data_IF_613942121269
#
_entry.id   IF_613942121269
#
_cell.length_a   1.000
_cell.length_b   1.000
_cell.length_c   1.000
_cell.angle_alpha   90.00
_cell.angle_beta   90.00
_cell.angle_gamma   90.00
#
_symmetry.space_group_name_H-M   'P 1'
#
loop_
_entity.id
_entity.type
_entity.pdbx_description
1 polymer ?
#
# COMPACT_ATOMS: atom_id res chain seq x y z
N UNK A 1 45.11 -7.33 -47.27
CA UNK A 1 44.03 -6.37 -47.41
C UNK A 1 42.79 -7.34 -47.42
N UNK A 2 42.37 -7.36 -46.18
CA UNK A 2 40.69 -7.64 -45.36
C UNK A 2 40.50 -6.41 -45.17
N UNK A 3 39.16 -5.73 -46.51
CA UNK A 3 38.27 -5.28 -46.13
C UNK A 3 37.48 -4.76 -44.21
N UNK A 4 37.02 -3.76 -43.98
CA UNK A 4 36.01 -3.75 -43.14
C UNK A 4 34.78 -4.02 -43.18
N UNK A 5 34.46 -5.16 -42.74
CA UNK A 5 32.50 -5.74 -42.41
C UNK A 5 32.06 -4.98 -41.80
N UNK A 6 31.15 -3.81 -41.86
CA UNK A 6 30.52 -3.34 -41.26
C UNK A 6 29.53 -3.82 -41.03
N UNK A 7 29.07 -4.83 -39.96
CA UNK A 7 28.02 -5.24 -39.19
C UNK A 7 27.14 -4.23 -38.05
N UNK A 8 25.85 -3.27 -39.42
CA UNK A 8 24.96 -2.83 -38.68
C UNK A 8 24.06 -3.80 -37.80
N UNK A 9 24.79 -3.48 -36.42
CA UNK A 9 23.31 -3.88 -35.42
C UNK A 9 22.39 -2.90 -35.55
N UNK A 10 21.38 -3.01 -35.97
CA UNK A 10 19.64 -3.02 -35.92
C UNK A 10 19.44 -2.96 -34.19
N UNK A 11 18.89 -2.05 -33.45
CA UNK A 11 18.29 -1.27 -33.10
C UNK A 11 17.18 -2.61 -31.63
N UNK A 12 18.47 -3.17 -31.14
CA UNK A 12 17.53 -4.64 -30.83
C UNK A 12 18.52 -4.67 -29.54
N UNK A 13 17.56 -5.24 -28.30
CA UNK A 13 18.19 -5.42 -26.86
C UNK A 13 19.63 -6.69 -27.22
N UNK A 14 20.29 -7.05 -26.41
CA UNK A 14 20.94 -7.99 -26.54
C UNK A 14 19.93 -9.04 -25.45
N UNK A 15 19.52 -10.37 -26.08
CA UNK A 15 18.53 -11.16 -25.57
C UNK A 15 18.99 -11.73 -24.55
N UNK A 16 20.81 -11.79 -24.31
CA UNK A 16 21.33 -12.51 -23.55
C UNK A 16 21.37 -11.64 -21.78
N UNK A 17 21.10 -10.17 -21.66
CA UNK A 17 21.11 -9.76 -20.37
C UNK A 17 19.37 -9.82 -20.04
N UNK A 18 18.50 -10.03 -20.73
CA UNK A 18 17.10 -10.02 -20.45
C UNK A 18 17.03 -11.72 -20.46
N UNK A 19 17.55 -12.44 -20.48
CA UNK A 19 17.72 -14.26 -20.33
C UNK A 19 18.23 -14.52 -18.99
N UNK A 20 19.26 -13.47 -18.76
CA UNK A 20 20.00 -13.76 -17.41
C UNK A 20 18.71 -12.79 -16.27
N UNK A 21 18.18 -11.73 -16.64
CA UNK A 21 17.58 -11.39 -15.75
C UNK A 21 16.02 -12.18 -15.52
N UNK A 22 15.68 -13.14 -16.08
CA UNK A 22 14.77 -13.60 -16.41
C UNK A 22 14.93 -15.13 -14.92
N UNK A 23 16.44 -15.65 -15.22
CA UNK A 23 16.51 -16.28 -14.87
C UNK A 23 16.98 -16.36 -13.30
N UNK A 24 17.43 -15.15 -12.97
CA UNK A 24 18.44 -14.55 -11.68
C UNK A 24 17.19 -14.12 -10.73
N UNK A 25 16.08 -13.32 -11.58
CA UNK A 25 15.19 -12.41 -10.74
C UNK A 25 13.96 -13.09 -10.46
N UNK A 26 13.16 -13.59 -9.17
CA UNK A 26 12.25 -14.55 -8.74
C UNK A 26 10.88 -13.76 -9.20
N UNK A 27 9.90 -14.22 -9.59
CA UNK A 27 8.48 -14.13 -10.01
C UNK A 27 7.88 -13.38 -9.64
N UNK A 28 7.58 -11.73 -9.37
CA UNK A 28 7.05 -11.15 -10.23
C UNK A 28 8.13 -10.75 -11.08
N UNK A 29 9.27 -9.87 -10.10
CA UNK A 29 9.62 -9.26 -9.80
C UNK A 29 10.77 -8.84 -11.45
N UNK A 30 11.11 -9.94 -11.95
CA UNK A 30 12.25 -10.88 -13.20
C UNK A 30 10.77 -9.42 -14.42
N UNK A 31 9.73 -9.83 -14.83
CA UNK A 31 8.62 -9.26 -15.61
C UNK A 31 9.05 -7.54 -15.41
N UNK A 32 8.47 -7.19 -14.14
CA UNK A 32 8.43 -5.90 -14.10
C UNK A 32 9.60 -4.86 -14.41
N UNK A 33 10.88 -5.28 -14.11
CA UNK A 33 12.40 -4.99 -14.51
C UNK A 33 12.62 -5.04 -15.62
N UNK A 34 12.16 -5.88 -16.40
CA UNK A 34 12.41 -6.04 -17.59
C UNK A 34 12.20 -5.14 -18.34
N UNK A 35 10.71 -4.75 -18.44
CA UNK A 35 9.78 -4.22 -19.05
C UNK A 35 10.11 -2.40 -18.64
N UNK A 36 10.60 -2.31 -17.47
CA UNK A 36 11.12 -0.59 -17.51
C UNK A 36 12.20 -0.48 -17.69
N UNK A 37 13.70 -1.63 -17.92
CA UNK A 37 14.26 -1.38 -18.39
C UNK A 37 14.54 -1.46 -19.90
N UNK A 38 13.83 -1.77 -20.78
CA UNK A 38 13.38 -1.82 -22.05
C UNK A 38 12.74 -0.56 -22.39
N UNK A 39 11.37 -0.12 -21.79
CA UNK A 39 11.39 1.39 -21.69
C UNK A 39 12.60 2.30 -21.75
N UNK A 40 13.80 2.29 -20.92
CA UNK A 40 14.74 3.44 -21.33
C UNK A 40 15.52 3.04 -22.28
N UNK A 41 15.25 1.96 -23.22
CA UNK A 41 15.98 1.65 -24.46
C UNK A 41 15.39 2.13 -25.76
N UNK A 42 13.94 2.13 -25.54
CA UNK A 42 13.06 2.29 -26.91
C UNK A 42 12.72 3.88 -26.56
N UNK A 43 12.68 4.61 -25.71
CA UNK A 43 12.47 6.07 -25.67
C UNK A 43 13.92 7.03 -25.44
N UNK A 44 14.23 7.50 -26.34
CA UNK A 44 15.29 8.46 -26.41
C UNK A 44 15.00 9.76 -25.61
N UNK A 45 13.39 9.60 -25.25
CA UNK A 45 12.42 10.71 -24.53
C UNK A 45 12.09 10.19 -23.04
N UNK A 46 12.89 9.28 -22.14
CA UNK A 46 12.20 9.72 -20.87
C UNK A 46 12.22 11.15 -20.46
N UNK A 47 10.93 11.31 -19.51
CA UNK A 47 10.61 12.38 -18.82
C UNK A 47 11.88 12.78 -18.17
N UNK A 48 12.66 11.77 -17.14
CA UNK A 48 14.05 11.77 -17.01
C UNK A 48 14.67 11.07 -17.15
N UNK A 49 15.98 11.27 -16.99
CA UNK A 49 17.43 10.48 -17.26
C UNK A 49 17.08 9.55 -16.24
N UNK A 50 18.16 8.18 -16.56
CA UNK A 50 18.65 7.47 -15.27
C UNK A 50 19.42 8.73 -14.07
N UNK A 51 18.97 7.90 -13.05
CA UNK A 51 19.11 8.65 -11.27
C UNK A 51 20.70 8.76 -11.26
N UNK A 52 21.30 7.25 -11.88
CA UNK A 52 22.17 6.43 -12.08
C UNK A 52 22.91 6.78 -12.93
N UNK A 53 24.36 7.27 -12.37
CA UNK A 53 25.04 7.90 -13.62
C UNK A 53 25.92 6.72 -14.48
N UNK A 54 25.11 6.64 -15.54
CA UNK A 54 25.52 5.54 -16.79
C UNK A 54 26.87 5.58 -17.10
N UNK A 55 27.29 6.71 -17.46
CA UNK A 55 28.92 7.16 -17.98
C UNK A 55 29.66 6.81 -16.94
N UNK A 56 29.41 6.95 -15.87
CA UNK A 56 30.32 6.61 -14.95
C UNK A 56 30.49 4.97 -14.27
N UNK A 57 29.45 3.98 -14.50
CA UNK A 57 29.12 2.66 -14.52
C UNK A 57 29.72 1.98 -15.30
N UNK A 58 29.06 2.61 -16.56
CA UNK A 58 30.31 1.74 -18.11
C UNK A 58 31.55 1.58 -18.19
N UNK A 59 32.46 2.17 -17.73
CA UNK A 59 33.60 1.94 -17.83
C UNK A 59 34.03 0.98 -16.52
N UNK A 60 33.28 0.39 -15.63
CA UNK A 60 33.33 -0.30 -14.37
C UNK A 60 32.52 -1.58 -14.75
N UNK A 61 31.19 -1.48 -15.33
CA UNK A 61 31.10 -2.80 -16.02
C UNK A 61 32.00 -3.65 -17.28
N UNK A 62 32.76 -2.24 -18.21
CA UNK A 62 33.66 -2.67 -18.85
C UNK A 62 34.89 -4.02 -18.09
N UNK A 63 35.31 -3.24 -16.51
CA UNK A 63 36.35 -3.79 -16.38
C UNK A 63 35.82 -5.58 -15.29
N UNK A 64 34.36 -4.94 -14.87
CA UNK A 64 33.75 -6.45 -14.10
C UNK A 64 33.45 -7.47 -14.83
N UNK A 65 33.57 -7.12 -16.26
CA UNK A 65 32.75 -8.43 -16.94
C UNK A 65 34.19 -8.60 -18.03
N UNK A 66 35.41 -8.13 -18.15
CA UNK A 66 36.40 -8.63 -19.00
C UNK A 66 36.35 -8.37 -19.90
N UNK A 67 34.96 -8.14 -20.92
CA UNK A 67 35.25 -7.34 -22.31
C UNK A 67 34.67 -5.93 -23.02
N UNK A 68 34.74 -5.99 -23.53
CA UNK A 68 33.66 -4.54 -24.61
C UNK A 68 32.23 -4.92 -24.38
N UNK A 69 31.80 -4.22 -23.87
CA UNK A 69 30.01 -4.09 -23.80
C UNK A 69 29.81 -2.78 -24.69
N UNK A 70 28.39 -3.37 -25.67
CA UNK A 70 28.34 -1.58 -25.81
C UNK A 70 27.11 -0.77 -25.10
N UNK A 71 27.35 0.18 -24.91
CA UNK A 71 26.66 1.47 -24.36
C UNK A 71 25.29 1.21 -24.17
N UNK A 72 24.66 0.48 -25.26
CA UNK A 72 22.75 0.26 -25.07
C UNK A 72 22.98 -0.41 -24.16
N UNK A 73 23.93 -1.80 -23.84
CA UNK A 73 23.90 -2.73 -22.50
C UNK A 73 24.10 -2.13 -21.24
N UNK A 74 24.84 -0.96 -21.19
CA UNK A 74 24.88 -0.47 -19.87
C UNK A 74 23.54 0.10 -19.66
N UNK A 75 23.51 0.79 -20.62
CA UNK A 75 21.79 1.48 -19.96
C UNK A 75 20.85 0.43 -19.76
N UNK A 76 20.76 -0.57 -20.10
CA UNK A 76 19.85 -1.83 -19.82
C UNK A 76 20.17 -2.29 -18.52
N UNK A 77 21.30 -2.31 -18.07
CA UNK A 77 21.82 -2.98 -16.71
C UNK A 77 21.87 -2.01 -15.42
N UNK A 78 21.76 -0.55 -16.30
CA UNK A 78 21.78 0.44 -15.19
C UNK A 78 20.13 0.38 -15.04
N UNK A 79 19.51 0.38 -15.56
CA UNK A 79 17.78 0.44 -16.03
C UNK A 79 17.60 -0.28 -14.80
N UNK A 80 17.84 -1.73 -14.79
CA UNK A 80 17.85 -2.68 -14.05
C UNK A 80 18.27 -2.57 -12.43
N UNK A 81 19.28 -1.81 -12.41
CA UNK A 81 19.59 -1.52 -11.01
C UNK A 81 19.05 -0.55 -10.46
N UNK A 82 18.60 0.51 -10.87
CA UNK A 82 17.72 1.66 -10.56
C UNK A 82 16.10 1.08 -10.68
N UNK A 83 15.85 0.36 -10.69
CA UNK A 83 14.26 -0.06 -10.47
C UNK A 83 14.76 -0.99 -9.40
N UNK A 84 15.70 -1.58 -9.00
CA UNK A 84 15.76 -2.51 -7.57
C UNK A 84 16.29 -1.65 -6.43
N UNK A 85 16.80 -0.69 -7.22
CA UNK A 85 17.32 0.06 -6.14
C UNK A 85 15.97 1.09 -5.35
N UNK A 86 15.04 1.34 -6.05
CA UNK A 86 13.61 2.26 -6.00
C UNK A 86 13.18 0.80 -5.22
N UNK A 87 12.87 -0.12 -5.48
CA UNK A 87 11.93 -1.30 -4.86
C UNK A 87 12.55 -1.29 -3.53
N UNK A 88 13.50 -1.51 -3.60
CA UNK A 88 14.45 -1.27 -1.84
C UNK A 88 13.71 -0.40 -1.03
N UNK A 89 14.03 0.71 -1.49
CA UNK A 89 14.00 2.11 -1.32
C UNK A 89 12.45 1.97 -0.77
N UNK A 90 10.87 1.80 -1.44
CA UNK A 90 10.40 1.73 -1.65
C UNK A 90 9.58 1.02 -0.68
N UNK A 91 9.97 -0.31 -0.40
CA UNK A 91 9.96 -0.85 0.27
C UNK A 91 10.07 -0.60 1.99
N UNK A 92 11.27 -0.22 2.56
CA UNK A 92 11.77 0.26 3.37
C UNK A 92 11.41 1.76 3.99
N UNK A 93 10.84 2.26 2.89
CA UNK A 93 10.22 3.40 3.06
C UNK A 93 9.12 3.35 3.55
N UNK A 94 8.07 2.02 2.49
CA UNK A 94 6.72 1.58 3.37
C UNK A 94 6.68 1.10 5.00
N UNK A 95 8.03 0.21 5.44
CA UNK A 95 7.93 -0.24 6.22
C UNK A 95 8.32 0.96 7.88
N UNK A 96 9.07 1.73 6.93
CA UNK A 96 9.22 3.35 8.34
C UNK A 96 8.05 4.21 8.13
N UNK A 97 7.69 3.86 7.47
CA UNK A 97 5.76 5.28 7.23
C UNK A 97 5.24 4.50 8.24
N UNK A 98 4.74 3.09 8.12
CA UNK A 98 4.26 2.39 8.91
C UNK A 98 4.19 2.22 10.42
N UNK A 99 5.33 2.17 10.63
CA UNK A 99 5.99 2.44 12.14
C UNK A 99 6.35 3.91 12.68
N UNK A 100 5.65 4.87 11.66
CA UNK A 100 5.62 6.17 11.92
C UNK A 100 6.72 6.86 12.11
N UNK A 101 7.72 6.32 11.33
CA UNK A 101 9.00 7.41 11.48
C UNK A 101 9.20 7.80 10.67
N UNK A 102 10.42 9.29 10.36
CA UNK A 102 10.30 9.90 9.46
C UNK A 102 11.62 9.41 8.80
N UNK A 103 12.83 8.80 9.40
CA UNK A 103 13.91 9.00 8.74
C UNK A 103 14.15 7.71 8.56
N UNK A 104 15.03 7.00 7.17
CA UNK A 104 15.04 5.63 6.93
C UNK A 104 16.49 5.64 7.68
N UNK A 105 16.87 5.07 8.48
CA UNK A 105 18.16 3.79 9.01
C UNK A 105 18.45 2.89 7.88
N UNK A 106 19.87 2.35 8.47
CA UNK A 106 20.39 1.16 7.94
C UNK A 106 19.54 0.02 8.16
N UNK A 107 19.07 0.20 9.80
CA UNK A 107 18.24 -1.19 10.28
C UNK A 107 17.09 -1.14 9.84
N UNK A 108 16.04 -0.41 9.42
CA UNK A 108 15.15 -0.22 8.71
C UNK A 108 15.38 -0.78 7.19
N UNK A 109 16.06 -0.53 6.35
CA UNK A 109 16.15 -1.40 5.28
C UNK A 109 16.44 -2.81 5.48
N UNK A 110 17.06 -3.24 6.26
CA UNK A 110 17.49 -4.23 6.43
C UNK A 110 16.18 -5.23 7.02
N UNK A 111 15.40 -4.65 8.21
CA UNK A 111 14.52 -5.67 8.82
C UNK A 111 13.16 -5.40 7.47
N UNK A 112 13.32 -4.46 6.53
CA UNK A 112 12.29 -4.54 5.65
C UNK A 112 12.71 -5.55 4.45
N UNK A 113 13.85 -5.68 4.04
CA UNK A 113 14.76 -6.81 3.12
C UNK A 113 14.04 -8.05 3.87
N UNK A 114 14.50 -7.99 5.19
CA UNK A 114 14.05 -10.02 5.82
C UNK A 114 13.02 -10.49 5.52
N UNK A 115 11.57 -9.18 5.94
CA UNK A 115 10.03 -9.64 5.44
C UNK A 115 10.07 -9.86 4.02
N UNK A 116 10.90 -9.24 2.80
CA UNK A 116 10.81 -9.55 1.60
C UNK A 116 11.31 -10.97 1.35
N UNK A 117 10.38 -11.87 1.01
CA UNK A 117 11.05 -13.12 0.20
C UNK A 117 11.85 -12.77 -0.79
N UNK A 118 11.30 -12.22 -1.81
CA UNK A 118 11.40 -12.37 -2.98
C UNK A 118 13.14 -11.48 -3.34
N UNK A 119 13.15 -10.17 -2.26
CA UNK A 119 14.76 -9.45 -2.51
C UNK A 119 15.45 -10.49 -1.46
N UNK A 120 14.84 -11.16 -0.27
CA UNK A 120 16.03 -11.96 -0.01
C UNK A 120 16.17 -13.33 -0.34
N UNK A 121 15.56 -13.80 -1.13
CA UNK A 121 15.97 -15.27 -2.14
C UNK A 121 16.85 -14.36 -3.21
N UNK A 122 16.59 -13.21 -3.61
CA UNK A 122 17.23 -12.59 -4.83
C UNK A 122 19.07 -11.87 -4.46
N UNK A 123 18.89 -11.80 -3.05
CA UNK A 123 20.83 -11.25 -2.54
C UNK A 123 20.93 -12.40 -1.59
N UNK A 124 20.35 -12.98 -1.30
CA UNK A 124 21.15 -14.12 -0.78
C UNK A 124 20.83 -16.01 -1.45
N UNK A 125 21.06 -15.89 -2.71
CA UNK A 125 20.81 -17.33 -3.23
C UNK A 125 21.87 -18.11 -2.55
N UNK A 126 22.90 -18.16 -1.51
CA UNK A 126 24.27 -18.91 -1.60
C UNK A 126 24.41 -19.03 0.04
N UNK A 127 23.67 -18.19 1.43
CA UNK A 127 24.19 -18.77 2.50
C UNK A 127 23.13 -18.89 3.04
N UNK A 128 23.16 -20.21 3.35
CA UNK A 128 22.79 -20.61 4.69
C UNK A 128 23.79 -20.57 6.24
N UNK A 129 23.99 -19.03 6.66
CA UNK A 129 24.50 -18.79 8.08
C UNK A 129 23.74 -17.27 7.63
N UNK A 130 22.48 -17.20 8.50
CA UNK A 130 22.21 -16.14 9.72
C UNK A 130 21.66 -16.34 11.08
N UNK A 131 22.60 -16.94 11.69
CA UNK A 131 22.49 -17.27 12.86
C UNK A 131 23.04 -15.78 13.76
N UNK A 132 22.02 -15.26 14.11
CA UNK A 132 22.68 -14.28 14.60
C UNK A 132 22.19 -12.61 14.87
N UNK A 133 21.06 -12.50 15.39
CA UNK A 133 20.52 -10.62 14.98
C UNK A 133 20.09 -10.63 16.65
N UNK A 134 21.38 -9.88 17.14
CA UNK A 134 20.05 -9.20 18.94
C UNK A 134 18.83 -8.10 18.51
N UNK A 135 18.09 -8.92 19.09
CA UNK A 135 16.75 -7.93 19.00
C UNK A 135 17.16 -7.07 20.08
N UNK A 136 17.41 -6.09 19.89
CA UNK A 136 17.35 -4.81 20.47
C UNK A 136 16.00 -3.83 20.58
N UNK A 137 15.02 -4.49 21.51
CA UNK A 137 13.69 -3.81 21.89
C UNK A 137 13.86 -2.23 22.33
N UNK A 138 13.85 -1.25 21.25
CA UNK A 138 13.62 0.17 21.43
C UNK A 138 11.53 -0.28 21.30
N UNK A 139 11.35 -0.74 22.37
CA UNK A 139 9.90 -0.18 22.15
C UNK A 139 9.62 1.88 22.45
N UNK A 140 8.86 2.25 21.36
CA UNK A 140 8.74 3.45 21.58
C UNK A 140 7.33 3.88 22.83
N UNK A 141 8.00 4.45 23.76
CA UNK A 141 7.81 5.41 24.78
C UNK A 141 6.08 5.54 25.23
N UNK A 142 5.35 4.91 25.67
CA UNK A 142 4.12 5.68 25.78
C UNK A 142 4.07 6.87 26.46
N UNK A 143 3.09 8.09 25.88
CA UNK A 143 2.49 8.48 26.74
C UNK A 143 3.32 10.03 26.48
N UNK A 144 3.14 10.67 24.96
CA UNK A 144 3.46 12.18 25.00
C UNK A 144 2.38 12.47 25.12
N UNK A 145 1.63 13.90 26.21
CA UNK A 145 0.70 14.73 26.23
C UNK A 145 0.13 15.06 24.04
N UNK A 146 -0.04 14.45 23.73
CA UNK A 146 -0.63 14.86 21.98
C UNK A 146 -0.71 16.00 21.81
N UNK A 147 -0.49 16.97 21.24
CA UNK A 147 -0.88 18.29 20.84
C UNK A 147 -2.43 18.07 19.78
N UNK A 148 -3.13 18.73 19.54
CA UNK A 148 -4.40 18.75 18.53
C UNK A 148 -3.62 18.36 17.48
N UNK A 149 -2.86 19.77 16.74
CA UNK A 149 -1.94 19.45 15.62
C UNK A 149 -1.41 17.97 15.23
N UNK A 150 -0.48 17.75 16.26
CA UNK A 150 0.31 16.12 16.31
C UNK A 150 -1.15 15.30 16.36
N UNK A 151 -2.08 15.31 16.72
CA UNK A 151 -3.56 14.03 16.52
C UNK A 151 -3.89 14.20 15.11
N UNK A 152 -3.93 15.83 14.79
CA UNK A 152 -4.05 15.53 12.97
C UNK A 152 -3.24 15.27 12.32
N UNK A 153 -1.94 15.60 12.72
CA UNK A 153 -1.16 14.88 11.29
C UNK A 153 -0.58 13.50 11.56
N UNK A 154 -1.01 13.12 12.72
CA UNK A 154 -1.30 11.59 13.17
C UNK A 154 -2.42 11.01 12.31
N UNK A 155 -3.67 11.34 12.82
CA UNK A 155 -4.83 11.04 11.46
C UNK A 155 -4.36 11.32 10.66
N UNK A 156 -3.95 12.38 9.81
CA UNK A 156 -3.74 12.10 8.22
C UNK A 156 -2.69 11.48 7.85
N UNK A 157 -1.63 10.96 8.36
CA UNK A 157 -0.57 9.82 8.42
C UNK A 157 -1.53 8.13 8.34
N UNK A 158 -2.24 8.04 8.89
CA UNK A 158 -2.44 6.56 9.53
C UNK A 158 -4.04 6.47 8.39
N UNK A 159 -4.96 8.00 7.98
CA UNK A 159 -5.37 8.37 6.93
C UNK A 159 -4.98 7.77 5.30
N UNK A 160 -4.14 8.09 5.40
CA UNK A 160 -3.01 7.77 4.29
C UNK A 160 -3.00 6.44 4.34
N UNK A 161 -2.67 5.61 5.10
CA UNK A 161 -2.01 4.03 5.50
C UNK A 161 -3.16 3.46 5.05
N UNK A 162 -4.04 3.75 5.60
CA UNK A 162 -5.61 3.50 5.59
C UNK A 162 -5.84 3.14 4.00
N UNK A 163 -6.03 4.42 2.79
CA UNK A 163 -6.28 4.56 1.90
C UNK A 163 -5.65 3.44 1.01
N UNK A 164 -4.10 3.32 1.85
CA UNK A 164 -3.46 2.32 0.59
C UNK A 164 -3.84 0.74 0.66
N UNK A 165 -4.99 0.43 1.84
CA UNK A 165 -4.96 -0.60 2.21
C UNK A 165 -6.62 -0.46 1.85
N UNK A 166 -6.96 0.48 1.89
CA UNK A 166 -8.41 0.44 0.73
C UNK A 166 -8.24 -0.03 -0.91
N UNK A 167 -6.83 0.75 -1.03
CA UNK A 167 -6.64 0.41 -2.54
C UNK A 167 -6.12 -0.85 -2.63
N UNK A 168 -5.40 -1.31 -1.70
CA UNK A 168 -5.13 -2.73 -2.25
C UNK A 168 -6.59 -3.76 -1.90
N UNK A 169 -7.67 -3.42 -1.14
CA UNK A 169 -8.94 -4.26 -1.22
C UNK A 169 -9.40 -3.94 -2.50
N UNK A 170 -9.26 -3.27 -2.80
CA UNK A 170 -10.02 -2.47 -4.37
C UNK A 170 -9.33 -3.12 -5.65
N UNK A 171 -7.84 -2.69 -5.70
CA UNK A 171 -7.29 -2.69 -7.00
C UNK A 171 -6.75 -4.09 -7.21
N UNK A 172 -6.28 -4.58 -5.99
CA UNK A 172 -5.63 -5.60 -6.14
C UNK A 172 -6.20 -7.40 -5.72
N UNK A 173 -7.16 -7.48 -4.45
CA UNK A 173 -8.19 -8.27 -4.15
C UNK A 173 -9.46 -8.27 -5.33
N UNK A 174 -10.24 -7.10 -5.15
CA UNK A 174 -11.23 -6.55 -5.63
C UNK A 174 -11.70 -7.11 -7.25
N UNK A 175 -10.52 -6.41 -7.56
CA UNK A 175 -10.61 -5.83 -9.10
C UNK A 175 -10.62 -7.58 -10.40
N UNK A 176 -9.48 -7.92 -9.87
CA UNK A 176 -9.27 -9.22 -10.39
C UNK A 176 -10.29 -10.40 -10.05
N UNK A 177 -11.03 -10.34 -8.91
CA UNK A 177 -12.40 -11.39 -8.87
C UNK A 177 -13.34 -10.44 -9.63
N UNK A 178 -13.67 -9.62 -9.87
CA UNK A 178 -14.58 -8.57 -10.42
C UNK A 178 -14.61 -9.34 -12.08
N UNK A 179 -13.17 -8.76 -12.44
CA UNK A 179 -13.25 -9.45 -14.38
C UNK A 179 -13.58 -10.76 -14.58
N UNK A 180 -13.45 -11.74 -13.81
CA UNK A 180 -14.06 -12.82 -14.42
C UNK A 180 -15.67 -12.95 -14.04
N UNK A 181 -16.09 -12.41 -14.88
CA UNK A 181 -18.06 -12.21 -14.85
C UNK A 181 -18.80 -13.44 -15.14
N UNK A 182 -17.65 -14.42 -15.38
CA UNK A 182 -18.38 -15.65 -16.02
C UNK A 182 -18.30 -16.86 -14.50
N UNK A 183 -17.43 -16.43 -13.28
CA UNK A 183 -16.96 -17.04 -12.25
C UNK A 183 -17.62 -16.01 -11.28
N UNK A 184 -17.87 -15.51 -11.15
CA UNK A 184 -17.93 -14.30 -9.84
C UNK A 184 -19.34 -13.40 -10.81
N UNK A 185 -20.20 -13.27 -10.02
CA UNK A 185 -21.50 -12.13 -10.79
C UNK A 185 -21.50 -11.07 -9.83
N UNK A 186 -22.04 -9.68 -10.33
CA UNK A 186 -21.80 -8.66 -9.41
C UNK A 186 -21.99 -8.94 -7.86
N UNK A 187 -23.24 -9.82 -7.44
CA UNK A 187 -23.58 -10.04 -6.42
C UNK A 187 -22.90 -10.53 -5.62
N UNK A 188 -22.02 -11.61 -6.54
CA UNK A 188 -20.63 -12.45 -5.72
C UNK A 188 -19.58 -11.36 -5.03
N UNK A 189 -19.61 -10.40 -6.06
CA UNK A 189 -18.46 -9.49 -5.25
C UNK A 189 -18.94 -8.52 -4.44
N UNK A 190 -20.13 -7.76 -4.13
CA UNK A 190 -20.77 -7.25 -3.32
C UNK A 190 -21.02 -7.78 -2.01
N UNK A 191 -20.99 -9.11 -2.10
CA UNK A 191 -21.20 -10.20 -0.90
C UNK A 191 -19.94 -10.43 -0.36
N UNK A 192 -18.78 -10.20 -0.88
CA UNK A 192 -17.54 -10.13 -0.15
C UNK A 192 -16.99 -8.90 0.38
N UNK A 193 -17.11 -7.50 -0.62
CA UNK A 193 -16.34 -6.26 -0.52
C UNK A 193 -17.73 -5.00 -0.07
N UNK A 194 -18.73 -5.77 -0.33
CA UNK A 194 -20.02 -4.84 0.01
C UNK A 194 -19.64 -2.96 -0.36
N UNK A 195 -19.40 -2.11 0.18
CA UNK A 195 -19.46 -0.65 0.15
C UNK A 195 -18.12 -0.17 0.29
N UNK A 196 -16.74 -1.03 -0.09
CA UNK A 196 -15.57 -0.81 0.37
C UNK A 196 -15.14 0.33 -0.46
N UNK A 197 -15.92 0.50 -2.01
CA UNK A 197 -15.57 1.59 -2.79
C UNK A 197 -16.01 3.01 -1.90
N UNK A 198 -16.96 2.69 -1.58
CA UNK A 198 -17.41 4.22 -1.50
C UNK A 198 -17.23 4.53 -0.22
N UNK A 199 -16.52 3.62 0.38
CA UNK A 199 -15.70 3.92 1.77
C UNK A 199 -14.34 4.88 1.63
N UNK A 200 -13.57 4.05 0.10
CA UNK A 200 -12.60 4.88 -0.24
C UNK A 200 -12.84 5.91 -0.55
N UNK A 201 -14.27 6.37 -1.69
CA UNK A 201 -14.57 7.70 -1.65
C UNK A 201 -14.20 8.56 -0.39
N UNK A 202 -15.30 8.30 0.77
CA UNK A 202 -15.41 9.08 1.41
C UNK A 202 -14.06 9.64 2.63
N UNK A 203 -13.40 8.82 2.46
CA UNK A 203 -12.01 8.71 3.06
C UNK A 203 -11.10 9.43 2.17
N UNK A 204 -11.04 9.43 0.92
CA UNK A 204 -10.68 10.22 -0.10
C UNK A 204 -10.84 11.80 0.51
N UNK A 205 -12.38 12.00 0.15
CA UNK A 205 -12.50 13.25 0.99
C UNK A 205 -12.34 13.81 1.75
N UNK A 206 -12.60 13.04 2.72
CA UNK A 206 -11.92 13.83 3.98
C UNK A 206 -10.59 13.95 4.24
N UNK A 207 -9.85 13.21 3.72
CA UNK A 207 -8.38 13.33 3.62
C UNK A 207 -8.52 14.81 2.78
N UNK A 208 -8.87 14.80 1.63
CA UNK A 208 -8.70 16.26 1.07
C UNK A 208 -8.91 17.06 1.44
N UNK A 209 -9.73 17.43 2.11
CA UNK A 209 -10.94 18.66 3.21
C UNK A 209 -9.71 19.03 3.99
N UNK A 210 -8.83 18.10 5.19
CA UNK A 210 -8.20 17.94 5.85
C UNK A 210 -6.97 18.75 5.51
N UNK A 211 -6.34 18.15 5.05
CA UNK A 211 -5.11 18.37 3.69
C UNK A 211 -5.08 19.78 3.31
N UNK A 212 -6.29 20.36 2.31
CA UNK A 212 -6.44 21.48 2.42
C UNK A 212 -6.71 22.24 3.19
N UNK A 213 -7.76 22.26 4.61
CA UNK A 213 -7.48 23.10 6.01
C UNK A 213 -6.47 23.04 6.59
N UNK A 214 -5.51 22.45 6.31
CA UNK A 214 -3.86 22.62 7.03
C UNK A 214 -3.01 23.28 6.39
N UNK A 215 -3.47 23.27 4.91
CA UNK A 215 -2.37 24.24 4.07
C UNK A 215 -3.16 25.88 4.07
N UNK A 216 -4.52 25.74 4.27
CA UNK A 216 -4.87 27.53 4.34
C UNK A 216 -4.91 28.03 5.43
N UNK A 217 -4.09 27.26 6.38
CA UNK A 217 -4.01 27.94 7.59
C UNK A 217 -2.73 28.67 8.24
N UNK A 218 -3.39 30.28 8.50
CA UNK A 218 -2.60 30.98 8.89
C UNK A 218 -1.12 30.80 10.01
N UNK A 219 -0.09 31.38 10.11
CA UNK A 219 0.71 31.18 10.98
C UNK A 219 0.35 31.77 12.17
N UNK A 220 -0.75 32.49 12.08
CA UNK A 220 -1.45 33.23 13.48
C UNK A 220 -2.84 32.04 14.09
N UNK A 221 -2.48 31.12 13.65
CA UNK A 221 -3.77 30.16 14.12
C UNK A 221 -3.00 29.46 15.34
N UNK A 222 -3.77 28.82 15.87
CA UNK A 222 -3.25 28.09 17.34
C UNK A 222 -3.03 26.59 16.82
N UNK A 223 -4.14 26.20 15.48
CA UNK A 223 -3.82 25.47 15.33
C UNK A 223 -4.75 25.39 13.77
N UNK A 224 -4.89 24.09 12.94
CA UNK A 224 -5.78 24.03 11.51
C UNK A 224 -7.19 23.66 12.36
N UNK A 225 -8.41 24.19 12.00
CA UNK A 225 -9.56 24.08 12.31
C UNK A 225 -10.70 22.97 11.15
N UNK A 226 -10.16 21.58 12.02
CA UNK A 226 -10.54 20.80 10.99
C UNK A 226 -11.92 20.11 11.13
N UNK A 227 -12.76 21.00 12.04
CA UNK A 227 -13.90 20.77 12.87
C UNK A 227 -14.55 20.30 11.68
N UNK A 228 -15.43 21.61 10.65
CA UNK A 228 -16.01 21.60 9.47
C UNK A 228 -15.84 21.09 8.63
N UNK A 229 -14.75 20.47 8.36
CA UNK A 229 -14.84 18.88 7.39
C UNK A 229 -15.02 17.97 7.58
N UNK A 230 -15.28 17.51 8.94
CA UNK A 230 -16.10 16.55 9.70
C UNK A 230 -17.91 16.59 9.80
N UNK A 231 -18.27 18.06 10.19
CA UNK A 231 -19.71 18.08 10.30
C UNK A 231 -19.74 18.09 8.44
N UNK A 232 -19.22 18.70 8.19
CA UNK A 232 -20.15 18.79 6.73
C UNK A 232 -20.38 17.16 6.08
N UNK A 233 -19.53 16.34 5.90
CA UNK A 233 -19.48 15.10 5.48
C UNK A 233 -20.73 14.31 6.60
N UNK A 234 -20.61 14.73 7.72
CA UNK A 234 -21.45 13.90 9.16
C UNK A 234 -22.59 14.45 9.05
N UNK A 235 -23.32 15.75 8.52
CA UNK A 235 -24.17 16.36 7.92
C UNK A 235 -24.79 15.49 6.84
N UNK A 236 -24.01 15.75 5.81
CA UNK A 236 -24.83 14.92 4.18
C UNK A 236 -24.84 13.52 4.60
N UNK A 237 -24.80 12.55 6.01
CA UNK A 237 -24.47 11.14 6.11
C UNK A 237 -23.44 10.75 5.35
N UNK A 238 -22.20 10.78 5.14
CA UNK A 238 -21.57 10.66 4.47
C UNK A 238 -20.83 9.28 4.61
N UNK A 239 -20.81 8.73 6.41
CA UNK A 239 -19.85 8.38 6.75
C UNK A 239 -21.13 6.35 6.59
N UNK A 240 -22.28 6.76 6.29
CA UNK A 240 -23.37 5.62 6.61
C UNK A 240 -23.13 4.78 5.48
N UNK A 241 -22.01 4.33 4.71
CA UNK A 241 -21.70 2.90 4.07
C UNK A 241 -20.92 2.54 5.03
N UNK A 242 -19.94 2.95 6.27
CA UNK A 242 -19.67 1.79 7.34
C UNK A 242 -21.13 1.56 7.83
N UNK A 243 -21.54 1.75 8.05
CA UNK A 243 -22.80 0.73 8.77
C UNK A 243 -23.25 -0.32 7.99
N UNK A 244 -23.64 -0.14 6.99
CA UNK A 244 -23.46 -1.06 5.29
C UNK A 244 -22.44 -2.51 5.80
N UNK A 245 -21.69 -1.57 5.54
CA UNK A 245 -20.26 -2.52 5.79
C UNK A 245 -19.85 -3.54 6.47
N UNK A 246 -19.89 -3.31 7.89
CA UNK A 246 -19.79 -2.91 8.92
C UNK A 246 -21.02 -4.42 9.50
N UNK A 247 -22.28 -4.39 8.76
CA UNK A 247 -23.47 -5.42 8.81
C UNK A 247 -22.97 -6.66 7.93
N UNK A 248 -22.56 -6.55 6.89
CA UNK A 248 -22.42 -7.62 6.24
C UNK A 248 -20.71 -8.34 6.98
N UNK A 249 -20.15 -7.40 6.89
CA UNK A 249 -18.56 -7.68 6.92
C UNK A 249 -18.44 -8.72 8.24
N UNK A 250 -19.75 -8.49 9.33
CA UNK A 250 -19.38 -9.05 10.22
C UNK A 250 -21.08 -10.01 10.72
N UNK A 251 -21.25 -10.24 9.96
CA UNK A 251 -23.12 -11.17 9.96
C UNK A 251 -22.30 -12.26 9.89
N UNK A 252 -22.90 -12.96 10.36
CA UNK A 252 -22.90 -14.56 11.24
C UNK A 252 -22.88 -15.34 9.76
N UNK A 253 -21.95 -16.25 10.12
CA UNK A 253 -21.95 -17.31 8.33
C UNK A 253 -21.14 -16.10 6.84
N UNK A 254 -20.63 -14.85 7.65
CA UNK A 254 -19.76 -14.32 6.28
C UNK A 254 -18.60 -15.31 6.13
N UNK A 255 -17.93 -15.55 6.96
CA UNK A 255 -16.50 -16.76 6.60
C UNK A 255 -16.75 -18.11 5.71
N UNK A 256 -17.74 -18.64 5.70
CA UNK A 256 -18.14 -19.85 5.35
C UNK A 256 -18.96 -19.63 3.95
N UNK A 257 -19.86 -18.20 4.13
CA UNK A 257 -20.18 -17.71 2.51
C UNK A 257 -19.24 -17.35 1.70
N UNK A 258 -17.95 -16.57 2.22
CA UNK A 258 -16.97 -16.75 1.82
C UNK A 258 -15.97 -17.56 1.29
N UNK A 259 -15.80 -18.37 1.79
CA UNK A 259 -15.11 -19.54 1.35
C UNK A 259 -15.67 -20.23 0.63
N UNK A 260 -16.97 -20.73 0.54
CA UNK A 260 -17.97 -21.19 -0.70
C UNK A 260 -17.97 -20.63 -1.87
N UNK A 261 -17.65 -19.01 -1.97
CA UNK A 261 -17.24 -17.90 -2.81
C UNK A 261 -15.77 -18.75 -3.57
N UNK A 262 -14.93 -18.46 -2.71
CA UNK A 262 -13.48 -18.68 -3.32
C UNK A 262 -13.28 -20.16 -3.81
N UNK A 263 -14.04 -21.08 -3.04
CA UNK A 263 -13.81 -22.86 -3.17
C UNK A 263 -14.61 -23.11 -4.35
N UNK A 264 -15.48 -22.37 -4.82
CA UNK A 264 -16.38 -23.06 -6.10
C UNK A 264 -15.60 -23.37 -7.32
N UNK A 265 -16.37 -24.54 -7.72
CA UNK A 265 -15.52 -25.18 -8.99
C UNK A 265 -14.75 -23.83 -10.24
N UNK A 266 -13.81 -23.63 -10.67
CA UNK A 266 -13.01 -23.02 -11.76
C UNK A 266 -12.57 -21.97 -10.62
N UNK A 267 -12.96 -21.56 -9.60
CA UNK A 267 -12.80 -20.48 -8.97
C UNK A 267 -11.31 -20.38 -8.27
N UNK A 268 -10.88 -21.13 -7.73
CA UNK A 268 -9.70 -21.90 -7.16
C UNK A 268 -8.54 -22.07 -8.58
N UNK A 269 -9.08 -21.92 -9.74
CA UNK A 269 -7.62 -22.51 -10.83
C UNK A 269 -7.81 -20.89 -11.18
N UNK A 270 -8.77 -19.96 -10.92
CA UNK A 270 -9.01 -18.56 -11.78
C UNK A 270 -7.86 -17.67 -10.76
N UNK A 271 -7.85 -18.10 -9.41
CA UNK A 271 -6.94 -17.49 -8.70
C UNK A 271 -5.67 -17.88 -8.21
N UNK A 272 -5.73 -18.81 -8.51
CA UNK A 272 -3.85 -19.38 -8.76
C UNK A 272 -3.73 -18.72 -10.39
N UNK A 273 -4.49 -18.38 -11.35
CA UNK A 273 -3.72 -18.24 -12.39
C UNK A 273 -3.17 -16.68 -12.39
N UNK A 274 -3.85 -15.64 -11.39
CA UNK A 274 -3.39 -14.60 -11.53
C UNK A 274 -2.24 -14.16 -10.95
N UNK A 275 -1.61 -14.62 -10.25
CA UNK A 275 -0.31 -14.40 -9.55
C UNK A 275 0.05 -15.26 -8.47
N UNK A 276 1.05 -15.98 -8.48
CA UNK A 276 1.66 -17.04 -7.25
C UNK A 276 1.13 -16.54 -5.84
N UNK A 277 0.66 -17.67 -4.89
CA UNK A 277 0.56 -16.89 -3.38
C UNK A 277 -1.03 -16.11 -3.75
N UNK A 278 -1.39 -15.75 -4.76
CA UNK A 278 -2.90 -14.87 -4.96
C UNK A 278 -3.74 -15.87 -4.13
N UNK A 279 -4.31 -17.19 -4.76
CA UNK A 279 -4.79 -18.02 -3.89
C UNK A 279 -5.11 -18.05 -2.51
N UNK A 280 -3.97 -18.09 -1.73
CA UNK A 280 -3.99 -18.10 -0.39
C UNK A 280 -3.76 -16.97 0.15
N UNK A 281 -3.51 -15.46 -0.50
CA UNK A 281 -3.37 -14.46 0.17
C UNK A 281 -5.03 -14.21 0.04
N UNK A 282 -5.78 -14.45 -0.70
CA UNK A 282 -7.67 -14.16 -0.61
C UNK A 282 -8.14 -14.94 0.55
N UNK A 283 -7.52 -16.60 0.35
CA UNK A 283 -8.75 -17.28 1.73
C UNK A 283 -7.81 -16.98 3.06
N UNK A 284 -6.71 -16.20 3.19
CA UNK A 284 -6.25 -16.46 4.64
C UNK A 284 -5.99 -14.92 4.86
N UNK A 285 -5.89 -14.47 4.06
CA UNK A 285 -5.18 -12.75 4.50
C UNK A 285 -6.54 -11.67 4.36
N UNK A 286 -7.02 -11.62 3.12
CA UNK A 286 -8.30 -10.97 3.01
C UNK A 286 -9.48 -10.74 3.81
N UNK A 287 -9.93 -12.16 4.45
CA UNK A 287 -10.94 -12.01 5.71
C UNK A 287 -10.06 -11.08 6.51
N UNK A 288 -8.96 -10.68 6.69
CA UNK A 288 -8.48 -10.04 7.98
C UNK A 288 -8.72 -8.35 7.41
N UNK A 289 -8.04 -8.83 6.33
CA UNK A 289 -7.83 -7.07 5.66
C UNK A 289 -9.54 -6.47 5.52
N UNK A 290 -10.40 -7.26 5.11
CA UNK A 290 -11.61 -7.01 5.21
C UNK A 290 -12.41 -6.29 7.04
N UNK A 291 -11.65 -6.26 7.47
CA UNK A 291 -12.15 -5.82 9.35
C UNK A 291 -11.47 -4.34 9.19
N UNK A 292 -10.40 -4.21 8.61
CA UNK A 292 -9.93 -2.76 8.84
C UNK A 292 -10.81 -1.79 8.31
N UNK A 293 -11.75 -1.51 7.76
CA UNK A 293 -12.44 -0.04 7.84
C UNK A 293 -13.62 -0.25 9.30
N UNK A 294 -14.05 -1.61 9.91
CA UNK A 294 -14.66 -1.54 11.31
C UNK A 294 -13.84 -0.77 11.56
N UNK A 295 -12.41 -1.01 12.41
CA UNK A 295 -11.53 -1.04 12.77
C UNK A 295 -11.24 0.74 12.96
N UNK A 296 -10.55 1.25 11.37
CA UNK A 296 -10.79 3.05 11.39
C UNK A 296 -12.20 3.66 11.72
N UNK A 297 -13.01 2.79 11.57
CA UNK A 297 -14.68 3.77 11.52
C UNK A 297 -15.02 4.19 13.76
N UNK A 298 -14.17 3.05 14.30
CA UNK A 298 -14.38 2.80 15.86
C UNK A 298 -13.25 4.41 16.37
N UNK A 299 -12.29 4.74 15.49
CA UNK A 299 -11.35 4.92 15.96
C UNK A 299 -11.43 6.17 15.77
N UNK A 300 -11.98 6.39 14.22
CA UNK A 300 -12.71 7.85 14.16
C UNK A 300 -13.67 8.73 14.54
N UNK A 301 -14.42 7.31 15.77
CA UNK A 301 -15.10 8.37 16.74
C UNK A 301 -14.40 8.81 18.28
N UNK A 302 -13.50 8.33 18.12
CA UNK A 302 -12.37 8.27 19.60
C UNK A 302 -11.49 9.79 18.93
N UNK A 303 -10.70 9.69 17.53
CA UNK A 303 -10.18 10.96 17.21
C UNK A 303 -11.72 11.82 17.38
N UNK A 304 -12.45 12.27 17.04
CA UNK A 304 -13.53 12.99 17.02
C UNK A 304 -13.41 14.09 18.36
N UNK A 305 -13.51 12.96 19.48
CA UNK A 305 -13.57 13.17 21.20
C UNK A 305 -12.21 13.83 21.58
N UNK A 306 -11.00 12.90 21.30
CA UNK A 306 -9.63 14.12 21.45
C UNK A 306 -9.89 15.27 20.59
N UNK A 307 -9.76 15.86 19.57
CA UNK A 307 -10.19 17.08 18.62
C UNK A 307 -11.06 17.81 19.41
N UNK A 308 -11.75 17.31 19.71
CA UNK A 308 -13.11 18.23 20.81
C UNK A 308 -12.61 18.61 21.72
N UNK A 309 -11.95 17.82 22.65
CA UNK A 309 -11.40 17.88 23.89
C UNK A 309 -10.11 19.26 23.85
N UNK A 310 -9.58 19.13 22.66
CA UNK A 310 -7.89 19.35 22.60
C UNK A 310 -8.13 20.81 21.65
N UNK A 311 -9.22 21.23 20.94
CA UNK A 311 -9.58 22.30 20.21
C UNK A 311 -8.81 23.60 21.25
N UNK A 312 -8.41 24.53 20.73
CA UNK A 312 -8.27 26.18 21.27
C UNK A 312 -9.25 26.43 20.65
N UNK A 313 -9.94 26.64 19.46
CA UNK A 313 -10.70 27.59 19.27
C UNK A 313 -12.28 27.24 19.15
N UNK A 314 -13.12 28.05 19.83
CA UNK A 314 -14.25 27.54 19.97
C UNK A 314 -15.71 27.68 19.03
N UNK A 315 -15.25 28.18 17.80
CA UNK A 315 -15.69 27.72 16.37
C UNK A 315 -15.57 26.18 15.71
N UNK A 316 -14.36 25.87 16.15
CA UNK A 316 -13.99 24.68 15.66
C UNK A 316 -14.26 23.58 16.51
N UNK A 317 -14.15 23.93 17.80
CA UNK A 317 -15.66 22.55 18.79
C UNK A 317 -16.85 22.43 18.46
N UNK A 318 -17.56 23.69 17.93
CA UNK A 318 -19.03 23.70 17.81
C UNK A 318 -19.24 22.31 16.45
N UNK A 319 -18.37 22.61 15.98
CA UNK A 319 -18.24 22.03 14.37
C UNK A 319 -17.71 20.58 15.16
N UNK A 320 -17.06 19.96 15.81
CA UNK A 320 -16.78 19.15 16.40
C UNK A 320 -17.88 18.87 17.17
N UNK A 321 -18.46 18.63 17.85
CA UNK A 321 -19.97 19.08 18.58
C UNK A 321 -20.59 18.39 17.73
N UNK A 322 -21.01 19.01 16.41
CA UNK A 322 -22.29 18.91 15.81
C UNK A 322 -21.86 17.66 14.79
N UNK A 323 -20.45 17.59 14.58
CA UNK A 323 -20.12 16.31 13.77
C UNK A 323 -20.74 15.13 14.83
N UNK A 324 -19.80 15.23 15.67
CA UNK A 324 -20.30 13.51 16.88
C UNK A 324 -21.42 13.51 17.26
N UNK A 325 -22.89 14.72 17.11
CA UNK A 325 -23.79 14.50 17.49
C UNK A 325 -24.47 13.48 16.37
N UNK A 326 -23.85 14.60 14.95
CA UNK A 326 -24.84 13.61 13.74
C UNK A 326 -24.33 12.22 13.60
N UNK A 327 -23.07 11.81 13.99
CA UNK A 327 -22.33 10.41 13.69
C UNK A 327 -22.96 9.52 15.67
N UNK A 328 -23.74 10.16 16.40
CA UNK A 328 -24.10 9.15 17.51
C UNK A 328 -24.87 8.17 16.95
N UNK A 329 -25.84 7.91 15.91
CA UNK A 329 -26.68 6.47 15.47
C UNK A 329 -25.74 5.81 14.36
N UNK A 330 -25.07 6.09 13.86
CA UNK A 330 -24.05 5.21 13.14
C UNK A 330 -23.06 4.65 13.94
N UNK A 331 -22.42 5.51 15.23
CA UNK A 331 -21.73 5.09 16.16
C UNK A 331 -22.12 3.74 16.96
N UNK A 332 -23.43 4.29 17.43
CA UNK A 332 -24.28 3.35 18.14
C UNK A 332 -24.34 1.91 17.47
N UNK A 333 -24.71 2.12 16.44
CA UNK A 333 -25.17 0.95 15.66
C UNK A 333 -23.75 0.09 15.25
N UNK A 334 -23.07 0.40 15.06
CA UNK A 334 -21.67 0.07 14.94
C UNK A 334 -21.12 -0.66 15.92
N UNK A 335 -21.12 -0.11 17.01
CA UNK A 335 -20.99 -0.71 18.56
C UNK A 335 -22.18 -2.17 18.82
N UNK A 336 -22.92 -1.57 18.38
CA UNK A 336 -23.90 -3.03 18.89
C UNK A 336 -23.47 -3.94 17.50
N UNK A 337 -23.79 -3.78 16.34
CA UNK A 337 -23.35 -5.24 15.50
C UNK A 337 -21.47 -5.13 15.95
N UNK A 338 -20.80 -4.97 16.38
CA UNK A 338 -19.77 -4.89 16.71
C UNK A 338 -19.08 -5.99 18.24
N UNK A 339 -20.48 -5.93 18.82
CA UNK A 339 -20.52 -6.38 20.36
C UNK A 339 -21.37 -7.97 20.05
N UNK A 340 -22.10 -8.09 18.84
CA UNK A 340 -23.36 -8.80 18.44
C UNK A 340 -22.16 -10.58 17.71
N UNK A 341 -21.04 -9.51 16.84
CA UNK A 341 -20.35 -10.10 16.36
C UNK A 341 -18.75 -10.53 17.48
N UNK A 342 -17.70 -9.89 17.92
CA UNK A 342 -16.89 -9.67 18.10
C UNK A 342 -17.12 -10.91 19.74
N UNK A 343 -18.35 -10.72 20.15
CA UNK A 343 -18.50 -11.81 21.75
C UNK A 343 -18.16 -13.42 20.97
N UNK A 344 -18.71 -13.39 19.89
CA UNK A 344 -19.00 -14.89 19.29
C UNK A 344 -17.43 -15.62 18.76
N UNK A 345 -15.91 -14.48 18.53
CA UNK A 345 -14.95 -15.04 17.82
C UNK A 345 -13.94 -14.91 19.58
N UNK A 346 -14.03 -14.76 20.59
CA UNK A 346 -13.55 -14.88 21.84
C UNK A 346 -13.74 -16.04 22.42
N UNK A 347 -14.06 -17.34 21.53
CA UNK A 347 -14.21 -18.76 21.77
C UNK A 347 -13.45 -19.55 20.57
#
# INVERSE_FOLDING_TARGET
>A
MFGPGSKCFTSRCPPVSQERVQKSFPHPIDKWAIADAQAAIEKRKRRNPLALPVDKIHPLLKEVLGYKIDHQVSVYMVAVLEYISADILKLAGNYVRNIRHYEISQQDITVAMCADKVLMDMFHQDEEDISGFPLMDEEPSANEEQSYYELVRSFMSEGRQYLRTLNLLIKVFREPISCSHRLFSQHDVDSIFSRIVDIHEVTVKLLGLIEDTVEMTDEGSPHPLVGSCFEDLAEELAFDPYETYAQDTLRSGFHEHFLSQVSKPGAAFHLQSICEGFKEAVQYVLPRLLLTPVYHCLHLFEILKQLEEKSEDEEDKECLKQAITALLNLQSSIERICSRSLAKRRL
#
